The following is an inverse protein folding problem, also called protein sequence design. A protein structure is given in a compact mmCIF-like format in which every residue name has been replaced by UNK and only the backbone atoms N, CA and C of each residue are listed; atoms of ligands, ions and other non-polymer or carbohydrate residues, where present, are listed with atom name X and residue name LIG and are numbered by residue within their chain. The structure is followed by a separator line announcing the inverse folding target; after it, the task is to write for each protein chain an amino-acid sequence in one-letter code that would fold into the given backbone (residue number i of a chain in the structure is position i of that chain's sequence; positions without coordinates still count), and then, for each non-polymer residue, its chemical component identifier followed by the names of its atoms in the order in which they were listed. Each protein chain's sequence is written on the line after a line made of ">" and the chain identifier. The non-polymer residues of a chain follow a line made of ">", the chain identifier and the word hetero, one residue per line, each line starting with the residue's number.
data_IF_271601089484
#
_entry.id   IF_271601089484
#
_cell.length_a   1.000
_cell.length_b   1.000
_cell.length_c   1.000
_cell.angle_alpha   90.00
_cell.angle_beta   90.00
_cell.angle_gamma   90.00
#
_symmetry.space_group_name_H-M   'P 1'
#
loop_
_entity.id
_entity.type
_entity.pdbx_description
1 polymer ?
#
# COMPACT_ATOMS: atom_id res chain seq x y z
N UNK A 1 2.68 7.39 -12.41
CA UNK A 1 2.39 6.17 -12.42
C UNK A 1 1.79 5.76 -10.88
N UNK A 2 2.84 6.16 -10.42
CA UNK A 2 2.67 5.75 -8.24
C UNK A 2 1.62 6.46 -8.17
N UNK A 3 1.22 7.86 -8.06
CA UNK A 3 0.09 8.48 -7.78
C UNK A 3 -1.68 7.73 -7.68
N UNK A 4 -1.53 7.55 -9.38
CA UNK A 4 -2.47 6.66 -9.73
C UNK A 4 -3.14 5.01 -8.97
N UNK A 5 -2.24 4.37 -8.80
CA UNK A 5 -2.16 3.57 -8.05
C UNK A 5 -2.22 3.89 -6.55
N UNK A 6 -1.48 4.95 -5.75
CA UNK A 6 -1.97 4.95 -4.48
C UNK A 6 -3.38 5.80 -4.36
N UNK A 7 -3.80 6.50 -5.39
CA UNK A 7 -5.27 6.93 -5.73
C UNK A 7 -6.32 6.02 -5.59
N UNK A 8 -6.16 4.40 -6.45
CA UNK A 8 -6.88 3.39 -6.54
C UNK A 8 -7.05 2.69 -5.09
N UNK A 9 -5.35 2.64 -4.54
CA UNK A 9 -5.81 1.67 -2.90
C UNK A 9 -6.51 2.71 -1.97
N UNK A 10 -6.18 4.09 -1.94
CA UNK A 10 -7.15 5.10 -1.05
C UNK A 10 -8.72 4.62 -1.24
N UNK A 11 -9.40 4.94 -2.68
CA UNK A 11 -10.81 5.09 -2.95
C UNK A 11 -11.36 3.28 -2.29
N UNK A 12 -10.33 2.41 -2.22
CA UNK A 12 -10.88 1.13 -1.84
C UNK A 12 -10.66 1.28 -0.36
N UNK A 13 -9.34 1.73 0.64
CA UNK A 13 -9.80 2.11 1.93
C UNK A 13 -10.71 2.76 2.36
N UNK A 14 -11.13 3.83 1.66
CA UNK A 14 -12.39 4.58 2.44
C UNK A 14 -13.86 3.81 2.14
N UNK A 15 -14.08 2.74 1.33
CA UNK A 15 -14.85 1.89 1.42
C UNK A 15 -15.02 1.00 2.02
N UNK A 16 -14.44 0.38 2.95
CA UNK A 16 -14.16 -0.62 4.36
C UNK A 16 -14.23 0.20 5.87
N UNK A 17 -14.98 -0.49 6.45
CA UNK A 17 -14.48 -0.34 7.69
C UNK A 17 -13.33 0.08 8.83
N UNK A 18 -12.95 1.33 8.97
CA UNK A 18 -11.72 1.04 9.97
C UNK A 18 -11.37 0.14 10.86
N UNK A 19 -9.80 -0.16 10.16
CA UNK A 19 -9.57 -1.31 11.09
C UNK A 19 -9.50 -2.32 10.53
N UNK A 20 -10.20 -2.68 9.18
CA UNK A 20 -10.61 -3.77 8.18
C UNK A 20 -8.57 -3.49 7.04
N UNK A 21 -8.67 -4.81 6.86
CA UNK A 21 -7.32 -4.81 5.90
C UNK A 21 -7.89 -4.39 4.11
N UNK A 22 -6.29 -3.64 3.88
CA UNK A 22 -6.28 -3.34 2.60
C UNK A 22 -4.96 -4.12 1.92
N UNK A 23 -5.44 -5.15 1.04
CA UNK A 23 -4.11 -5.93 0.55
C UNK A 23 -3.86 -5.49 -1.02
N UNK A 24 -3.01 -5.70 -1.51
CA UNK A 24 -2.35 -5.36 -2.94
C UNK A 24 -1.32 -6.73 -3.13
N UNK A 25 -2.26 -7.86 -3.91
CA UNK A 25 -1.47 -8.92 -3.92
C UNK A 25 -0.92 -9.49 -5.53
N UNK A 26 -0.06 -9.67 -5.57
CA UNK A 26 0.72 -9.91 -7.22
C UNK A 26 0.05 -8.75 -8.63
N UNK A 27 0.59 -9.30 -9.44
CA UNK A 27 0.26 -8.33 -11.04
C UNK A 27 0.17 -7.00 -11.11
N UNK A 28 1.45 -6.90 -10.21
CA UNK A 28 2.33 -5.14 -10.44
C UNK A 28 3.34 -5.50 -10.42
N UNK A 29 4.64 -4.55 -10.83
CA UNK A 29 5.72 -4.54 -10.83
C UNK A 29 6.54 -2.73 -10.85
N UNK A 30 7.10 -2.56 -9.79
CA UNK A 30 7.87 -1.18 -9.98
C UNK A 30 8.40 -0.58 -10.43
N UNK A 31 8.60 -1.28 -11.61
CA UNK A 31 9.13 -0.77 -13.39
C UNK A 31 8.32 -0.08 -13.87
N UNK A 32 6.62 -0.41 -13.41
CA UNK A 32 5.43 0.53 -14.10
C UNK A 32 5.56 2.12 -13.34
N UNK A 33 6.26 2.65 -12.16
CA UNK A 33 6.38 3.53 -11.77
C UNK A 33 7.78 4.67 -11.83
N UNK A 34 7.86 4.78 -13.29
CA UNK A 34 9.19 4.84 -13.73
C UNK A 34 9.69 6.11 -13.08
N UNK A 35 8.70 6.55 -12.55
CA UNK A 35 8.89 8.36 -11.84
C UNK A 35 9.35 8.46 -10.65
N UNK A 36 9.32 7.39 -10.22
CA UNK A 36 9.90 7.21 -8.56
C UNK A 36 10.43 5.70 -8.17
N UNK A 37 11.87 6.01 -8.51
CA UNK A 37 12.70 4.83 -8.42
C UNK A 37 12.66 4.50 -6.71
N UNK A 38 12.61 3.12 -6.11
CA UNK A 38 12.42 2.74 -4.61
C UNK A 38 10.85 2.13 -4.61
N UNK A 39 9.68 2.10 -5.00
CA UNK A 39 8.55 1.42 -4.99
C UNK A 39 7.63 2.59 -3.80
N UNK A 40 7.25 2.02 -2.96
CA UNK A 40 6.15 2.86 -1.96
C UNK A 40 7.02 3.02 -0.92
N UNK A 41 6.66 4.37 0.01
CA UNK A 41 7.11 4.47 0.78
C UNK A 41 6.04 4.36 2.26
N UNK A 42 6.45 3.82 3.29
CA UNK A 42 5.64 3.81 4.72
C UNK A 42 4.62 5.31 4.88
N UNK A 43 4.91 6.32 4.86
CA UNK A 43 4.13 7.95 4.58
C UNK A 43 3.49 7.56 3.17
N UNK A 44 3.74 7.33 2.58
CA UNK A 44 2.53 7.81 1.58
C UNK A 44 1.35 6.28 1.88
N UNK A 45 1.97 5.11 2.12
CA UNK A 45 0.68 4.02 2.81
C UNK A 45 0.10 4.52 3.92
N UNK A 46 0.71 5.46 4.69
CA UNK A 46 0.04 5.88 5.67
C UNK A 46 -0.98 7.32 4.99
N UNK A 47 -0.78 7.91 4.51
CA UNK A 47 -1.20 8.96 4.14
C UNK A 47 -2.68 8.06 2.92
N UNK A 48 -2.28 6.91 1.99
CA UNK A 48 -3.12 5.86 1.30
C UNK A 48 -4.54 5.77 2.10
N UNK A 49 -4.10 5.18 3.43
CA UNK A 49 -5.28 4.84 4.61
C UNK A 49 -4.90 4.85 5.63
N UNK A 50 -5.12 5.72 6.62
CA UNK A 50 -4.98 6.33 7.79
C UNK A 50 -5.40 5.53 8.92
N UNK A 51 -6.88 4.83 8.34
CA UNK A 51 -7.57 4.30 9.73
C UNK A 51 -7.69 2.79 9.00
N UNK A 52 -6.68 2.11 8.23
CA UNK A 52 -6.70 0.94 7.95
C UNK A 52 -5.42 0.38 7.45
N UNK A 53 -5.00 -1.14 8.26
CA UNK A 53 -3.70 -1.72 7.98
C UNK A 53 -3.41 -2.05 6.47
N UNK A 54 -2.59 -1.57 5.61
CA UNK A 54 -2.17 -2.07 4.62
C UNK A 54 -1.03 -2.77 4.38
N UNK A 55 -1.11 -3.89 3.67
CA UNK A 55 -0.31 -4.43 3.02
C UNK A 55 -0.37 -4.66 1.47
N UNK A 56 1.24 -4.52 0.87
CA UNK A 56 1.42 -4.20 -0.74
C UNK A 56 2.26 -5.34 -0.66
N UNK A 57 2.66 -6.61 -1.56
CA UNK A 57 3.10 -7.62 -1.38
C UNK A 57 4.27 -7.11 -3.46
N UNK A 58 5.59 -7.14 -3.69
CA UNK A 58 5.95 -6.52 -4.60
C UNK A 58 6.85 -8.20 -4.85
N UNK A 59 5.72 -8.92 -5.59
CA UNK A 59 6.57 -10.32 -5.50
C UNK A 59 6.41 -11.57 -4.43
N UNK A 60 7.15 -12.52 -4.27
CA UNK A 60 7.45 -13.08 -2.93
C UNK A 60 8.73 -12.62 -2.21
N UNK A 61 9.42 -11.51 -2.71
CA UNK A 61 10.58 -10.95 -2.37
C UNK A 61 10.23 -9.95 -1.18
N UNK A 62 9.18 -8.98 -1.34
CA UNK A 62 9.40 -7.82 -0.41
C UNK A 62 7.79 -7.26 -0.46
N UNK A 63 7.30 -7.04 0.75
CA UNK A 63 6.51 -6.54 1.19
C UNK A 63 6.78 -4.74 1.47
N UNK A 64 5.35 -3.91 0.98
CA UNK A 64 4.91 -2.80 2.06
C UNK A 64 4.13 -2.52 2.42
N UNK A 65 4.59 -1.92 3.67
CA UNK A 65 3.57 -1.81 4.85
C UNK A 65 3.37 -0.45 5.30
N UNK A 66 1.93 0.13 6.05
CA UNK A 66 2.01 1.10 6.29
C UNK A 66 2.12 1.21 7.78
N UNK A 67 2.16 2.14 8.92
CA UNK A 67 2.67 1.58 10.11
C UNK A 67 1.40 1.02 10.78
N UNK A 68 0.08 1.07 10.72
CA UNK A 68 -0.96 0.21 11.03
C UNK A 68 -0.34 -1.14 10.92
N UNK A 69 -0.26 -1.79 9.46
CA UNK A 69 -0.25 -3.13 9.23
C UNK A 69 1.34 -3.41 10.18
N UNK A 70 2.55 -2.47 9.99
CA UNK A 70 3.42 -3.22 11.36
C UNK A 70 3.23 -3.46 12.39
N UNK A 71 2.48 -2.18 12.83
CA UNK A 71 2.41 -2.43 14.30
C UNK A 71 1.35 -4.03 14.79
N UNK A 72 0.47 -3.86 13.62
CA UNK A 72 -0.21 -6.00 14.00
C UNK A 72 0.56 -6.75 13.89
N UNK A 73 1.68 -6.81 13.14
CA UNK A 73 2.27 -7.89 12.56
C UNK A 73 3.65 -8.28 13.12
N UNK A 74 3.83 -7.01 14.17
CA UNK A 74 5.22 -6.82 15.35
C UNK A 74 4.87 -7.74 16.46
#
# INVERSE_FOLDING_TARGET
>A
MLKKALNIVSQRAKEIDPGQWVFVLGGWNEQQFADTPGGFTTEELDAAAPENPMFIQKSYSKAYMNSLAEQELA
#
